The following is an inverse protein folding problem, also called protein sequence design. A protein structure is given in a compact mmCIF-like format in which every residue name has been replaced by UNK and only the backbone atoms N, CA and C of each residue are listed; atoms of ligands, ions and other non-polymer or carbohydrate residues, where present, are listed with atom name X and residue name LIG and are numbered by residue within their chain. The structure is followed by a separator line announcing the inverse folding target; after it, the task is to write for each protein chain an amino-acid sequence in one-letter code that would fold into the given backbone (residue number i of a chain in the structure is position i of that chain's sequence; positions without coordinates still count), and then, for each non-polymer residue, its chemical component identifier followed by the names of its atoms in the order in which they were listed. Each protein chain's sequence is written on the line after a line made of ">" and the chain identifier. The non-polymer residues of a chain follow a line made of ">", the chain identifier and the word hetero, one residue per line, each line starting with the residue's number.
data_IF_519207884645
#
_entry.id   IF_519207884645
#
_cell.length_a   1.000
_cell.length_b   1.000
_cell.length_c   1.000
_cell.angle_alpha   90.00
_cell.angle_beta   90.00
_cell.angle_gamma   90.00
#
_symmetry.space_group_name_H-M   'P 1'
#
loop_
_entity.id
_entity.type
_entity.pdbx_description
1 polymer ?
#
# COMPACT_ATOMS: atom_id res chain seq x y z
N UNK A 1 13.36 -27.48 -6.08
CA UNK A 1 13.39 -26.79 -4.86
C UNK A 1 12.39 -26.05 -4.59
N UNK A 2 11.55 -25.94 -3.54
CA UNK A 2 10.32 -24.85 -3.71
C UNK A 2 11.20 -24.17 -2.33
N UNK A 3 10.95 -22.66 -2.54
CA UNK A 3 11.48 -22.16 -1.66
C UNK A 3 10.62 -22.18 -0.39
N UNK A 4 10.51 -23.02 0.61
CA UNK A 4 9.79 -23.19 1.86
C UNK A 4 9.52 -21.78 2.44
N UNK A 5 8.90 -22.15 3.63
CA UNK A 5 8.57 -21.33 4.77
C UNK A 5 10.23 -20.94 5.99
N UNK A 6 11.36 -21.88 5.75
CA UNK A 6 12.16 -21.97 6.70
C UNK A 6 13.62 -21.05 5.19
N UNK A 7 13.13 -21.81 4.67
CA UNK A 7 14.37 -20.41 3.67
C UNK A 7 13.74 -19.00 3.64
N UNK A 8 12.42 -18.79 3.66
CA UNK A 8 12.21 -17.50 4.26
C UNK A 8 12.24 -17.25 5.23
N UNK A 9 12.38 -17.74 6.72
CA UNK A 9 12.67 -17.45 7.55
C UNK A 9 14.06 -17.12 7.45
N UNK A 10 14.74 -18.01 7.02
CA UNK A 10 16.77 -17.38 7.00
C UNK A 10 16.75 -16.54 6.43
N UNK A 11 16.38 -15.93 5.44
CA UNK A 11 16.44 -14.73 4.69
C UNK A 11 16.31 -13.45 5.28
N UNK A 12 14.64 -13.63 6.14
CA UNK A 12 14.43 -12.41 7.26
C UNK A 12 15.28 -12.56 8.12
N UNK A 13 15.87 -13.64 8.68
CA UNK A 13 16.61 -13.29 10.01
C UNK A 13 17.78 -12.86 9.28
N UNK A 14 18.71 -13.38 8.36
CA UNK A 14 19.98 -12.86 7.79
C UNK A 14 19.88 -10.96 7.75
N UNK A 15 18.42 -10.86 7.05
CA UNK A 15 17.83 -9.45 6.63
C UNK A 15 17.87 -8.50 8.03
N UNK A 16 17.25 -9.28 9.17
CA UNK A 16 17.37 -8.62 10.47
C UNK A 16 18.76 -8.20 11.07
N UNK A 17 19.80 -9.32 10.95
CA UNK A 17 20.76 -9.69 11.52
C UNK A 17 21.96 -8.24 10.67
N UNK A 18 21.44 -7.92 9.69
CA UNK A 18 22.32 -7.13 8.73
C UNK A 18 21.67 -5.51 8.82
N UNK A 19 20.63 -5.25 9.18
CA UNK A 19 19.86 -4.22 8.95
C UNK A 19 19.47 -3.36 10.36
N UNK A 20 19.25 -4.89 11.15
CA UNK A 20 18.59 -4.69 12.93
C UNK A 20 16.88 -4.57 12.69
N UNK A 21 16.47 -5.19 13.80
CA UNK A 21 14.99 -5.69 14.33
C UNK A 21 14.33 -3.99 13.82
N UNK A 22 14.74 -3.22 14.27
CA UNK A 22 14.36 -2.00 14.51
C UNK A 22 14.05 -1.38 12.86
N UNK A 23 15.25 -1.55 11.74
CA UNK A 23 15.54 -0.82 10.93
C UNK A 23 13.93 -1.36 9.67
N UNK A 24 14.06 -2.69 9.74
CA UNK A 24 13.11 -3.45 8.66
C UNK A 24 11.36 -2.46 9.07
N UNK A 25 11.05 -2.44 10.05
CA UNK A 25 10.08 -2.60 10.60
C UNK A 25 9.44 -0.43 10.25
N UNK A 26 10.66 -0.02 10.67
CA UNK A 26 10.87 1.56 10.25
C UNK A 26 10.72 1.74 8.89
N UNK A 27 11.34 1.31 7.66
CA UNK A 27 11.56 1.00 6.69
C UNK A 27 10.28 1.17 5.93
N UNK A 28 9.54 -0.20 6.41
CA UNK A 28 8.24 -0.55 5.94
C UNK A 28 7.18 0.63 6.22
N UNK A 29 7.33 0.93 7.80
CA UNK A 29 6.37 2.03 7.91
C UNK A 29 6.39 3.71 6.72
N UNK A 30 7.70 3.73 6.68
CA UNK A 30 8.25 5.03 5.71
C UNK A 30 7.30 4.46 4.72
N UNK A 31 8.08 3.72 3.53
CA UNK A 31 7.32 3.10 2.54
C UNK A 31 6.02 2.67 2.34
N UNK A 32 5.54 2.41 3.52
CA UNK A 32 4.17 2.31 3.42
C UNK A 32 3.10 3.36 3.62
N UNK A 33 3.60 4.37 4.44
CA UNK A 33 3.61 6.42 4.46
C UNK A 33 3.14 6.20 2.82
N UNK A 34 4.32 6.52 2.05
CA UNK A 34 4.35 6.68 0.26
C UNK A 34 3.33 6.04 -0.61
N UNK A 35 3.15 4.72 0.08
CA UNK A 35 2.63 3.73 -0.92
C UNK A 35 1.01 4.27 -0.65
N UNK A 36 0.69 4.39 0.61
CA UNK A 36 -0.70 4.92 0.48
C UNK A 36 -0.90 6.20 0.03
N UNK A 37 -0.32 7.20 0.26
CA UNK A 37 0.11 8.27 -0.73
C UNK A 37 -0.41 8.07 -2.59
N UNK A 38 0.83 7.15 -2.76
CA UNK A 38 0.41 6.56 -4.39
C UNK A 38 -0.49 6.24 -4.39
N UNK A 39 -0.91 4.87 -3.63
CA UNK A 39 -2.01 4.36 -4.19
C UNK A 39 -3.50 5.12 -4.39
N UNK A 40 -3.72 6.21 -3.67
CA UNK A 40 -4.50 6.98 -3.02
C UNK A 40 -4.51 8.08 -4.80
N UNK A 41 -3.81 8.89 -5.02
CA UNK A 41 -3.19 9.25 -6.28
C UNK A 41 -3.24 8.63 -7.59
N UNK A 42 -3.15 6.97 -7.23
CA UNK A 42 -3.40 6.40 -8.92
C UNK A 42 -4.73 5.01 -8.98
N UNK A 43 -5.67 5.57 -7.50
CA UNK A 43 -6.98 5.35 -7.32
C UNK A 43 -7.65 6.14 -7.99
N UNK A 44 -7.67 7.30 -7.86
CA UNK A 44 -7.87 8.37 -8.34
C UNK A 44 -8.17 8.75 -9.78
N UNK A 45 -6.64 8.44 -10.47
CA UNK A 45 -6.57 8.39 -11.88
C UNK A 45 -7.33 7.05 -12.24
N UNK A 46 -7.42 5.46 -11.89
CA UNK A 46 -8.27 4.54 -12.37
C UNK A 46 -9.81 5.35 -11.94
N UNK A 47 -10.05 5.56 -11.01
CA UNK A 47 -11.74 5.69 -10.62
C UNK A 47 -11.95 6.83 -11.24
N UNK A 48 -11.27 7.70 -12.05
CA UNK A 48 -11.86 8.78 -13.30
C UNK A 48 -12.22 8.13 -14.47
N UNK A 49 -12.50 6.80 -14.18
CA UNK A 49 -13.04 6.09 -15.64
C UNK A 49 -14.41 5.00 -14.92
N UNK A 50 -15.07 5.63 -13.66
CA UNK A 50 -15.99 4.87 -13.29
C UNK A 50 -17.22 5.70 -12.65
N UNK A 51 -18.15 6.26 -13.29
CA UNK A 51 -18.68 7.43 -12.72
C UNK A 51 -19.48 6.56 -11.91
N UNK A 52 -19.48 6.83 -10.30
CA UNK A 52 -20.86 6.93 -9.48
C UNK A 52 -21.07 7.98 -8.56
N UNK A 53 -21.72 8.86 -9.38
CA UNK A 53 -22.49 10.42 -8.99
C UNK A 53 -23.55 10.43 -8.78
N UNK A 54 -24.46 9.83 -7.82
CA UNK A 54 -25.88 9.96 -7.76
C UNK A 54 -26.30 11.19 -7.04
N UNK A 55 -25.63 12.22 -7.34
CA UNK A 55 -26.38 13.41 -6.48
C UNK A 55 -26.22 14.40 -7.94
N UNK A 56 -27.13 13.81 -8.80
CA UNK A 56 -28.27 14.64 -9.63
C UNK A 56 -29.59 14.86 -9.26
N UNK A 57 -29.99 15.01 -7.58
CA UNK A 57 -31.59 15.26 -7.93
C UNK A 57 -32.05 16.23 -6.76
N UNK A 58 -31.23 17.62 -6.52
CA UNK A 58 -31.60 18.38 -5.16
C UNK A 58 -31.43 19.88 -5.76
N UNK A 59 -31.47 20.24 -6.98
CA UNK A 59 -30.90 21.35 -7.22
C UNK A 59 -32.70 22.08 -8.31
N UNK A 60 -33.73 21.63 -8.42
CA UNK A 60 -34.55 22.36 -8.98
C UNK A 60 -35.82 22.94 -8.04
N UNK A 61 -35.15 24.34 -7.69
CA UNK A 61 -35.96 24.97 -6.38
C UNK A 61 -35.60 25.85 -6.36
N UNK A 62 -36.05 27.53 -7.54
CA UNK A 62 -35.58 28.81 -7.59
C UNK A 62 -36.63 28.45 -8.97
#
# INVERSE_FOLDING_TARGET
>A
MSLGPVEIGLILLAVMLLFGYKKLPDASRSLGRSLRIFKSEVDDVRSGSTTTDPEGARSSGR
#
